data_IF_350961575361
#
_entry.id   IF_350961575361
#
_cell.length_a   1.000
_cell.length_b   1.000
_cell.length_c   1.000
_cell.angle_alpha   90.00
_cell.angle_beta   90.00
_cell.angle_gamma   90.00
#
_symmetry.space_group_name_H-M   'P 1'
#
loop_
_entity.id
_entity.type
_entity.pdbx_description
1 polymer ?
#
# COMPACT_ATOMS: atom_id res chain seq x y z
N UNK A 1 15.58 1.54 -16.80
CA UNK A 1 15.23 0.88 -15.81
C UNK A 1 14.32 2.15 -14.61
N UNK A 2 13.15 2.15 -14.59
CA UNK A 2 12.97 2.67 -13.75
C UNK A 2 13.83 2.48 -12.19
N UNK A 3 13.71 3.53 -11.47
CA UNK A 3 14.01 3.30 -10.10
C UNK A 3 12.65 2.50 -9.32
N UNK A 4 12.65 0.96 -9.42
CA UNK A 4 11.40 0.67 -8.35
C UNK A 4 11.42 1.21 -7.16
N UNK A 5 10.07 0.97 -6.33
CA UNK A 5 9.77 1.00 -5.10
C UNK A 5 10.74 0.99 -4.25
N UNK A 6 11.39 1.75 -4.14
CA UNK A 6 12.85 1.91 -3.16
C UNK A 6 12.53 1.93 -1.69
N UNK A 7 11.45 2.76 -1.15
CA UNK A 7 10.93 2.92 -0.27
C UNK A 7 9.89 2.69 -0.21
N UNK A 8 9.77 1.65 1.54
CA UNK A 8 8.99 0.55 1.68
C UNK A 8 7.48 1.89 1.62
N UNK A 9 6.11 1.65 1.20
CA UNK A 9 4.91 2.16 1.47
C UNK A 9 4.16 1.62 2.31
N UNK A 10 4.03 0.45 2.74
CA UNK A 10 3.61 -0.65 3.59
C UNK A 10 2.75 -1.73 2.26
N UNK A 11 2.84 -1.42 0.92
CA UNK A 11 2.58 -2.39 -0.46
C UNK A 11 3.26 -3.48 -0.13
N UNK A 12 2.74 -4.58 -0.58
CA UNK A 12 3.06 -5.88 -0.46
C UNK A 12 2.55 -6.63 -1.58
N UNK A 13 3.24 -6.88 -3.11
CA UNK A 13 2.62 -7.45 -4.27
C UNK A 13 3.84 -7.62 -4.92
N UNK A 14 3.42 -8.40 -5.70
CA UNK A 14 4.70 -8.52 -6.79
C UNK A 14 3.69 -8.26 -8.17
N UNK A 15 4.59 -7.33 -8.93
CA UNK A 15 4.23 -6.80 -10.13
C UNK A 15 5.01 -7.74 -11.51
N UNK A 16 4.49 -8.50 -12.27
CA UNK A 16 5.22 -9.00 -13.30
C UNK A 16 4.85 -8.42 -14.38
N UNK A 17 5.95 -7.74 -15.64
CA UNK A 17 5.94 -6.96 -16.45
C UNK A 17 5.88 -7.96 -17.50
N UNK A 18 5.17 -8.13 -18.55
CA UNK A 18 5.61 -9.16 -19.50
C UNK A 18 5.55 -8.26 -21.18
N UNK A 19 5.98 -8.49 -22.11
CA UNK A 19 5.98 -8.12 -23.07
C UNK A 19 6.04 -9.46 -24.47
N UNK A 20 5.63 -9.45 -25.45
CA UNK A 20 6.02 -11.14 -26.15
C UNK A 20 7.24 -10.24 -27.20
N UNK A 21 6.77 -9.54 -27.53
CA UNK A 21 7.99 -8.18 -28.56
C UNK A 21 7.16 -6.90 -28.15
N UNK A 22 8.06 -6.18 -29.26
CA UNK A 22 7.84 -4.31 -29.46
C UNK A 22 6.55 -4.02 -30.39
N UNK A 23 5.89 -5.01 -31.14
CA UNK A 23 4.78 -5.26 -31.67
C UNK A 23 3.56 -5.23 -30.77
N UNK A 24 3.46 -5.62 -29.78
CA UNK A 24 2.56 -5.98 -28.66
C UNK A 24 2.60 -5.47 -27.15
N UNK A 25 1.44 -4.80 -27.37
CA UNK A 25 0.97 -4.35 -25.97
C UNK A 25 1.94 -4.92 -24.53
N UNK A 26 2.37 -3.96 -23.65
CA UNK A 26 2.98 -4.62 -22.43
C UNK A 26 1.70 -5.06 -21.60
N UNK A 27 1.82 -6.02 -20.77
CA UNK A 27 0.74 -6.35 -19.74
C UNK A 27 1.50 -6.56 -18.17
N UNK A 28 1.07 -6.05 -17.38
CA UNK A 28 1.42 -6.51 -16.29
C UNK A 28 0.32 -6.90 -15.59
N UNK A 29 1.32 -7.73 -14.73
CA UNK A 29 0.16 -9.12 -14.08
C UNK A 29 0.62 -8.71 -12.24
N UNK A 30 -0.70 -8.43 -12.11
CA UNK A 30 -0.44 -8.21 -10.19
C UNK A 30 -0.84 -9.55 -9.40
N UNK A 31 -0.01 -9.99 -8.62
CA UNK A 31 -0.31 -10.53 -7.51
C UNK A 31 -0.35 -10.97 -6.39
N UNK A 32 -1.13 -10.63 -5.19
CA UNK A 32 -0.67 -10.57 -3.93
C UNK A 32 -1.82 -12.08 -3.18
N UNK A 33 -1.50 -12.02 -1.82
CA UNK A 33 -2.12 -12.83 -1.20
C UNK A 33 -3.46 -12.11 -0.73
N UNK A 34 -4.70 -12.99 -0.26
CA UNK A 34 -5.78 -12.07 -0.01
C UNK A 34 -5.61 -11.21 1.60
N UNK A 35 -4.87 -11.64 2.44
CA UNK A 35 -4.30 -10.96 3.29
C UNK A 35 -3.99 -9.41 2.83
N UNK A 36 -2.89 -9.37 2.24
CA UNK A 36 -2.19 -7.94 1.48
C UNK A 36 -3.32 -7.43 0.55
N UNK A 37 -3.52 -8.20 -0.31
CA UNK A 37 -5.15 -7.35 -0.71
C UNK A 37 -5.98 -6.81 -0.71
N UNK A 38 -6.50 -7.12 0.78
CA UNK A 38 -7.39 -6.56 1.66
C UNK A 38 -6.61 -4.77 2.03
N UNK A 39 -5.28 -4.81 2.59
CA UNK A 39 -4.86 -3.81 3.38
C UNK A 39 -3.97 -2.81 1.68
N UNK A 40 -3.97 -3.61 0.82
CA UNK A 40 -3.28 -2.78 -0.58
C UNK A 40 -4.41 -1.94 -0.97
N UNK A 41 -5.63 -2.22 -1.02
CA UNK A 41 -6.64 -1.34 -1.57
C UNK A 41 -7.20 -0.63 -0.30
N UNK A 42 -6.91 -0.34 0.82
CA UNK A 42 -7.28 0.52 1.41
C UNK A 42 -6.31 1.46 1.51
N UNK A 43 -4.69 1.35 1.21
CA UNK A 43 -3.43 2.44 1.30
C UNK A 43 -3.79 2.87 -0.27
N UNK A 44 -4.36 1.75 -0.99
CA UNK A 44 -4.81 2.75 -2.24
C UNK A 44 -5.63 3.97 -1.87
N UNK A 45 -7.09 3.46 -1.39
CA UNK A 45 -8.05 4.26 -2.08
C UNK A 45 -7.90 5.50 -0.42
N UNK A 46 -6.97 5.25 0.43
CA UNK A 46 -7.02 6.41 1.59
C UNK A 46 -5.77 7.34 1.37
N UNK A 47 -4.09 6.38 1.02
CA UNK A 47 -3.11 7.49 1.18
C UNK A 47 -2.54 7.24 -0.10
N UNK A 48 -3.14 7.22 -1.19
CA UNK A 48 -2.35 7.35 -2.86
C UNK A 48 -2.88 8.77 -3.15
N UNK A 49 -1.86 9.29 -3.53
CA UNK A 49 -2.05 10.76 -4.18
C UNK A 49 -2.45 11.50 -3.00
N UNK A 50 -2.52 11.46 -1.98
CA UNK A 50 -2.69 12.13 -0.82
C UNK A 50 -1.74 12.87 -0.06
N UNK A 51 -0.80 12.76 -0.48
CA UNK A 51 0.63 13.34 -0.20
C UNK A 51 1.15 13.73 1.35
N UNK A 52 0.64 12.21 1.82
CA UNK A 52 1.13 11.62 3.20
C UNK A 52 2.51 11.45 2.94
N UNK A 53 2.95 11.89 4.10
CA UNK A 53 4.75 10.95 4.28
C UNK A 53 4.65 9.13 4.15
N UNK A 54 5.33 8.60 3.47
CA UNK A 54 5.78 7.19 3.27
C UNK A 54 5.77 6.45 4.18
N UNK A 55 5.79 6.96 5.89
CA UNK A 55 6.17 6.32 7.05
C UNK A 55 4.82 5.97 7.38
N UNK A 56 3.69 6.93 7.19
CA UNK A 56 2.19 6.47 7.22
C UNK A 56 1.37 4.92 6.90
N UNK A 57 2.39 4.60 5.49
CA UNK A 57 1.82 3.34 4.96
C UNK A 57 2.27 2.18 5.80
N UNK A 58 3.45 2.38 6.34
CA UNK A 58 4.39 1.60 6.99
C UNK A 58 3.70 0.87 8.35
N UNK A 59 3.18 2.52 8.49
CA UNK A 59 3.13 1.74 9.96
C UNK A 59 1.61 1.33 10.30
N UNK A 60 0.51 2.13 9.14
CA UNK A 60 -0.37 1.24 8.95
C UNK A 60 -0.53 -0.39 8.65
N UNK A 61 0.41 -0.88 7.56
CA UNK A 61 1.31 -1.98 7.02
C UNK A 61 1.49 -2.63 8.93
N UNK A 62 2.57 -2.13 9.57
CA UNK A 62 2.77 -2.84 10.75
C UNK A 62 1.43 -2.97 11.84
N UNK A 63 0.22 -2.17 11.85
CA UNK A 63 -0.72 -2.14 12.64
C UNK A 63 -1.46 -3.32 12.17
N UNK A 64 -2.03 -3.24 10.97
CA UNK A 64 -2.72 -4.84 10.26
C UNK A 64 -1.86 -5.81 10.63
N UNK A 65 -0.84 -5.88 10.55
CA UNK A 65 0.05 -7.56 10.51
C UNK A 65 -0.06 -7.47 12.20
N UNK A 66 0.06 -6.95 12.94
CA UNK A 66 -0.55 -7.18 14.17
C UNK A 66 -1.85 -7.29 14.57
N UNK A 67 -3.01 -7.22 14.16
CA UNK A 67 -3.79 -7.99 13.94
C UNK A 67 -4.72 -6.90 14.68
N UNK A 68 -4.50 -5.19 14.36
CA UNK A 68 -4.84 -4.25 14.72
C UNK A 68 -5.87 -3.45 14.02
N UNK A 69 -5.99 -4.23 12.44
CA UNK A 69 -7.40 -3.59 11.76
C UNK A 69 -7.38 -5.01 11.09
N UNK A 70 -9.04 -4.65 11.10
CA UNK A 70 -9.27 -6.38 10.78
C UNK A 70 -9.99 -5.88 9.31
N UNK A 71 -10.76 -4.97 9.47
CA UNK A 71 -11.89 -4.10 8.25
C UNK A 71 -11.16 -2.59 8.11
N UNK A 72 -12.24 -2.23 7.22
CA UNK A 72 -12.23 -0.58 6.52
C UNK A 72 -12.90 0.07 7.64
N UNK A 73 -13.97 -0.06 8.87
CA UNK A 73 -13.57 0.56 9.76
C UNK A 73 -12.52 1.32 10.75
N UNK A 74 -12.20 -0.05 11.05
CA UNK A 74 -10.70 -0.06 11.88
C UNK A 74 -9.68 0.85 11.47
N UNK A 75 -9.54 0.25 9.57
CA UNK A 75 -8.82 0.69 9.58
C UNK A 75 -8.44 2.37 9.56
N UNK A 76 -9.70 3.11 9.07
CA UNK A 76 -9.79 4.37 8.92
C UNK A 76 -9.79 5.03 10.70
N UNK A 77 -10.79 4.64 11.86
CA UNK A 77 -9.96 5.04 13.09
C UNK A 77 -8.44 5.24 12.87
N UNK A 78 -7.78 3.92 12.80
CA UNK A 78 -5.96 3.75 13.23
C UNK A 78 -5.52 4.39 12.48
N UNK A 79 -5.95 5.02 11.33
CA UNK A 79 -5.75 5.85 10.07
C UNK A 79 -5.74 7.46 10.66
N UNK A 80 -6.85 7.72 11.06
CA UNK A 80 -6.91 9.55 11.83
C UNK A 80 -6.01 9.41 13.34
N UNK A 81 -5.72 8.40 13.62
CA UNK A 81 -5.19 7.85 15.04
C UNK A 81 -3.92 8.10 14.91
N UNK A 82 -3.29 7.57 13.58
CA UNK A 82 -1.39 7.81 13.28
C UNK A 82 -1.37 9.76 13.20
N UNK A 83 -2.16 9.74 11.99
CA UNK A 83 -2.23 11.36 11.31
C UNK A 83 -2.09 12.08 12.42
N UNK A 84 -3.22 12.09 13.66
CA UNK A 84 -3.33 13.24 14.79
C UNK A 84 -1.61 13.18 15.41
N UNK A 85 -1.15 11.97 15.58
CA UNK A 85 -0.52 11.43 16.27
C UNK A 85 1.05 12.34 15.51
N UNK A 86 1.43 12.53 14.31
CA UNK A 86 2.19 13.21 13.48
C UNK A 86 2.05 14.36 13.60
N UNK A 87 0.86 14.94 13.60
CA UNK A 87 1.39 16.58 14.04
C UNK A 87 1.59 16.79 14.98
N UNK A 88 1.42 16.21 16.20
CA UNK A 88 2.01 17.13 17.53
C UNK A 88 3.76 17.02 17.64
N UNK A 89 4.50 16.06 16.67
CA UNK A 89 6.18 16.24 16.81
C UNK A 89 6.35 16.98 16.07
#
# INVERSE_FOLDING_TARGET
MSNGKSLDDGYRGVHVYYQKSGKHYPIEIQFNTLFDRQLNNWLHDYLYKKNYPIDIGKIMRKKYEHGLIRNEHEFKEVLNNVLSSSERS
#
